data_IF_203200064932
#
_entry.id   IF_203200064932
#
_cell.length_a   1.000
_cell.length_b   1.000
_cell.length_c   1.000
_cell.angle_alpha   90.00
_cell.angle_beta   90.00
_cell.angle_gamma   90.00
#
_symmetry.space_group_name_H-M   'P 1'
#
loop_
_entity.id
_entity.type
_entity.pdbx_description
1 polymer ?
#
# COMPACT_ATOMS: atom_id res chain seq x y z
N UNK A 1 -4.37 3.95 17.15
CA UNK A 1 -4.14 2.40 16.21
C UNK A 1 -3.66 3.66 14.76
N UNK A 2 -2.60 3.24 14.50
CA UNK A 2 -2.11 4.49 13.48
C UNK A 2 -2.90 3.98 11.83
N UNK A 3 -2.30 4.92 11.27
CA UNK A 3 -3.15 5.43 9.99
C UNK A 3 -2.68 3.79 9.09
N UNK A 4 -3.04 2.95 9.21
CA UNK A 4 -3.13 2.27 8.04
C UNK A 4 -3.45 2.53 6.83
N UNK A 5 -3.58 1.66 5.53
CA UNK A 5 -3.71 2.24 4.47
C UNK A 5 -3.64 0.91 3.35
N UNK A 6 -4.54 0.67 2.49
CA UNK A 6 -4.40 -0.15 1.45
C UNK A 6 -3.98 0.66 0.11
N UNK A 7 -3.01 0.31 -0.49
CA UNK A 7 -3.18 0.24 -1.73
C UNK A 7 -3.37 -1.19 -2.78
N UNK A 8 -4.50 -0.28 -4.16
CA UNK A 8 -4.83 -1.36 -4.70
C UNK A 8 -4.32 -1.11 -6.18
N UNK A 9 -3.76 -2.20 -6.77
CA UNK A 9 -2.94 -2.20 -8.17
C UNK A 9 -4.36 -2.36 -9.19
N UNK A 10 -4.67 -0.99 -9.84
CA UNK A 10 -5.35 -1.24 -10.91
C UNK A 10 -5.26 -1.59 -12.32
N UNK A 11 -4.02 -0.78 -12.66
CA UNK A 11 -3.11 -1.69 -14.16
C UNK A 11 -1.75 -1.19 -13.87
N UNK A 12 -1.00 -2.19 -14.40
CA UNK A 12 0.07 -2.35 -14.39
C UNK A 12 0.92 -3.02 -15.75
N UNK A 13 1.89 -3.03 -16.51
CA UNK A 13 1.99 -3.67 -18.03
C UNK A 13 2.54 -5.23 -17.56
N UNK A 14 2.67 -5.85 -16.43
CA UNK A 14 3.30 -7.41 -16.35
C UNK A 14 3.24 -7.35 -14.81
N UNK A 15 2.14 -6.59 -13.97
CA UNK A 15 2.06 -7.14 -12.50
C UNK A 15 0.36 -7.81 -12.59
N UNK A 16 -0.35 -8.64 -11.76
CA UNK A 16 -1.19 -8.97 -11.61
C UNK A 16 -1.91 -7.28 -10.58
N UNK A 17 -3.32 -7.57 -10.94
CA UNK A 17 -4.42 -6.88 -10.08
C UNK A 17 -4.00 -7.10 -8.58
N UNK A 18 -3.84 -6.85 -7.78
CA UNK A 18 -3.35 -6.48 -6.35
C UNK A 18 -3.63 -5.86 -5.21
N UNK A 19 -3.46 -6.17 -3.62
CA UNK A 19 -3.71 -4.99 -2.74
C UNK A 19 -2.36 -5.17 -1.72
N UNK A 20 -2.04 -3.76 -1.36
CA UNK A 20 -0.51 -3.92 -0.55
C UNK A 20 -1.16 -2.93 1.25
N UNK A 21 -1.31 -3.58 1.94
CA UNK A 21 -1.45 -2.63 3.20
C UNK A 21 -0.09 -2.27 3.78
N UNK A 22 -0.21 -0.91 4.34
CA UNK A 22 0.69 -0.28 4.92
C UNK A 22 0.68 0.93 5.99
N UNK A 23 1.34 1.38 7.12
CA UNK A 23 1.27 2.61 7.79
C UNK A 23 2.16 3.27 7.20
N UNK A 24 1.33 4.70 7.84
CA UNK A 24 2.16 5.40 7.49
C UNK A 24 2.63 6.20 9.06
N UNK A 25 3.70 6.75 9.26
CA UNK A 25 4.00 7.36 10.33
C UNK A 25 4.81 8.02 10.18
N UNK A 26 5.55 8.96 11.32
CA UNK A 26 6.12 10.20 11.52
C UNK A 26 7.75 10.02 10.44
N UNK A 27 8.23 8.52 10.00
CA UNK A 27 9.32 8.22 9.63
C UNK A 27 8.78 7.53 7.87
N UNK A 28 8.03 7.94 7.57
CA UNK A 28 7.48 7.23 6.53
C UNK A 28 6.83 6.28 6.10
N UNK A 29 6.73 5.85 5.40
CA UNK A 29 5.90 4.59 4.70
C UNK A 29 6.73 3.14 5.22
N UNK A 30 5.98 2.23 6.55
CA UNK A 30 6.35 1.08 6.81
C UNK A 30 5.32 0.12 6.52
N UNK A 31 5.62 -0.86 6.36
CA UNK A 31 5.42 -1.95 5.94
C UNK A 31 3.82 -2.86 7.50
#
# INVERSE_FOLDING_TARGET
>A
KGEQRVAKMIDAPHLPEGEAVFSITENGIVD
#
